data_IF_402391344069
#
_entry.id   IF_402391344069
#
_cell.length_a   1.000
_cell.length_b   1.000
_cell.length_c   1.000
_cell.angle_alpha   90.00
_cell.angle_beta   90.00
_cell.angle_gamma   90.00
#
_symmetry.space_group_name_H-M   'P 1'
#
loop_
_entity.id
_entity.type
_entity.pdbx_description
1 polymer ?
#
# COMPACT_ATOMS: atom_id res chain seq x y z
N UNK A 1 4.99 -9.41 -7.24
CA UNK A 1 3.34 -10.33 -6.50
C UNK A 1 3.02 -8.32 -6.73
N UNK A 2 1.63 -8.06 -7.06
CA UNK A 2 1.11 -6.76 -6.58
C UNK A 2 0.24 -7.48 -5.99
N UNK A 3 0.29 -6.93 -4.26
CA UNK A 3 -0.95 -7.28 -3.42
C UNK A 3 -1.96 -6.53 -3.35
N UNK A 4 -2.99 -5.71 -3.33
CA UNK A 4 -3.97 -5.19 -3.17
C UNK A 4 -4.63 -5.37 -1.85
N UNK A 5 -5.34 -4.53 -1.12
CA UNK A 5 -6.40 -5.12 -0.16
C UNK A 5 -7.71 -4.34 -0.67
N UNK A 6 -8.85 -5.06 -0.81
CA UNK A 6 -10.02 -4.54 -1.85
C UNK A 6 -11.50 -5.08 -0.64
N UNK A 7 -12.20 -4.66 -1.20
CA UNK A 7 -13.27 -4.98 -0.76
C UNK A 7 -14.44 -5.74 -1.85
N UNK A 8 -14.89 -7.05 -2.23
CA UNK A 8 -14.68 -7.96 -2.56
C UNK A 8 -16.87 -7.72 -3.03
N UNK A 9 -17.25 -7.82 -4.24
CA UNK A 9 -18.96 -8.08 -4.75
C UNK A 9 -19.64 -8.58 -3.55
N UNK A 10 -19.69 -9.29 -2.42
CA UNK A 10 -20.33 -9.61 -1.01
C UNK A 10 -19.97 -8.67 -0.09
N UNK A 11 -19.26 -7.51 -0.22
CA UNK A 11 -19.07 -5.98 0.89
C UNK A 11 -17.91 -6.92 1.84
N UNK A 12 -17.24 -7.89 1.80
CA UNK A 12 -16.18 -8.43 2.43
C UNK A 12 -14.83 -8.04 2.15
N UNK A 13 -13.96 -7.44 3.34
CA UNK A 13 -12.63 -7.36 3.11
C UNK A 13 -11.29 -8.47 2.84
N UNK A 14 -10.69 -8.29 1.85
CA UNK A 14 -9.99 -9.20 1.21
C UNK A 14 -8.45 -8.85 0.96
N UNK A 15 -7.38 -9.58 1.55
CA UNK A 15 -5.94 -9.34 -0.07
C UNK A 15 -5.75 -10.13 -0.92
N UNK A 16 -5.26 -9.37 -1.67
CA UNK A 16 -4.99 -10.35 -3.43
C UNK A 16 -4.44 -9.99 -3.76
N UNK A 17 -3.95 -10.78 -4.85
CA UNK A 17 -2.74 -10.69 -6.11
C UNK A 17 -3.85 -9.46 -6.96
N UNK A 18 -3.50 -8.74 -7.76
CA UNK A 18 -4.15 -7.68 -8.23
C UNK A 18 -3.46 -8.50 -9.79
N UNK A 19 -4.74 -8.92 -10.66
CA UNK A 19 -4.03 -9.50 -12.04
C UNK A 19 -4.05 -8.45 -12.86
N UNK A 20 -3.87 -6.78 -12.71
CA UNK A 20 -4.19 -5.94 -13.69
C UNK A 20 -5.38 -5.77 -14.29
N UNK A 21 -6.23 -6.16 -14.27
CA UNK A 21 -7.72 -5.87 -15.20
C UNK A 21 -8.75 -5.90 -14.28
N UNK A 22 -9.08 -5.51 -13.12
CA UNK A 22 -9.51 -5.39 -12.02
C UNK A 22 -10.40 -6.57 -11.27
N UNK A 23 -9.45 -7.25 -11.87
CA UNK A 23 -9.58 -8.83 -10.59
C UNK A 23 -8.47 -9.46 -9.75
N UNK A 24 -8.73 -10.03 -8.80
CA UNK A 24 -7.82 -10.26 -7.68
C UNK A 24 -7.86 -11.95 -7.57
N UNK A 25 -6.40 -12.28 -7.41
CA UNK A 25 -6.88 -13.69 -6.78
C UNK A 25 -6.88 -13.27 -5.17
N UNK A 26 -7.47 -14.53 -4.53
CA UNK A 26 -7.61 -14.36 -3.25
C UNK A 26 -6.28 -14.37 -2.46
N UNK A 27 -5.85 -14.18 -1.78
CA UNK A 27 -4.83 -14.40 -0.63
C UNK A 27 -5.00 -14.83 0.72
N UNK A 28 -4.60 -16.08 1.01
CA UNK A 28 -5.18 -16.22 2.27
C UNK A 28 -3.35 -16.51 3.40
N UNK A 29 -3.48 -16.29 4.67
CA UNK A 29 -2.88 -15.81 5.33
C UNK A 29 -2.35 -14.37 6.08
N UNK A 30 -1.41 -14.04 6.56
CA UNK A 30 -0.89 -12.80 6.73
C UNK A 30 0.18 -11.85 6.21
N UNK A 31 -0.41 -10.75 6.21
CA UNK A 31 0.46 -9.69 5.19
C UNK A 31 2.00 -9.95 5.49
N UNK A 32 2.76 -10.39 6.53
CA UNK A 32 3.56 -10.15 6.94
C UNK A 32 4.36 -11.71 7.36
N UNK A 33 3.51 -12.51 7.22
CA UNK A 33 3.60 -14.05 7.32
C UNK A 33 3.12 -14.99 6.19
N UNK A 34 3.66 -15.99 5.74
CA UNK A 34 2.70 -17.07 4.97
C UNK A 34 1.35 -16.57 4.24
N UNK A 35 2.05 -15.24 3.51
CA UNK A 35 1.12 -14.70 2.75
C UNK A 35 0.92 -15.89 1.33
N UNK A 36 0.07 -16.77 0.75
CA UNK A 36 -0.04 -17.57 -0.39
C UNK A 36 -1.47 -17.16 -1.26
N UNK A 37 -1.33 -17.71 -2.48
CA UNK A 37 -2.54 -18.24 -3.12
C UNK A 37 -3.75 -18.75 -2.74
N UNK A 38 -4.71 -18.33 -2.97
CA UNK A 38 -5.87 -19.05 -2.39
C UNK A 38 -6.99 -19.82 -3.75
N UNK A 39 -6.08 -19.32 -4.78
CA UNK A 39 -7.16 -20.10 -5.83
C UNK A 39 -8.23 -19.28 -6.60
N UNK A 40 -8.58 -18.72 -5.67
CA UNK A 40 -10.30 -18.06 -6.10
C UNK A 40 -9.91 -16.79 -6.50
N UNK A 41 -10.37 -16.64 -7.61
CA UNK A 41 -10.32 -15.12 -8.50
C UNK A 41 -11.79 -14.54 -8.83
N UNK A 42 -11.73 -13.48 -8.23
CA UNK A 42 -12.76 -12.32 -8.44
C UNK A 42 -12.69 -10.91 -8.04
N UNK A 43 -13.73 -10.51 -8.77
CA UNK A 43 -13.57 -8.82 -9.13
C UNK A 43 -13.48 -7.94 -8.06
N UNK A 44 -12.45 -7.30 -7.76
CA UNK A 44 -12.21 -6.03 -7.16
C UNK A 44 -13.35 -5.34 -7.44
N UNK A 45 -14.25 -5.45 -6.18
CA UNK A 45 -15.43 -4.27 -6.03
C UNK A 45 -14.55 -2.70 -5.32
N UNK A 46 -14.30 -3.00 -4.95
CA UNK A 46 -13.57 -1.09 -4.38
C UNK A 46 -12.13 -1.53 -3.67
N UNK A 47 -10.78 -0.80 -4.22
CA UNK A 47 -9.90 -0.80 -3.73
C UNK A 47 -9.83 -0.22 -2.34
N UNK A 48 -9.03 -0.55 -1.00
CA UNK A 48 -8.55 -0.34 0.33
C UNK A 48 -7.65 0.06 -0.03
N UNK A 49 -6.89 1.19 1.15
CA UNK A 49 -5.52 1.34 1.51
C UNK A 49 -4.81 -0.16 1.20
N UNK A 50 -3.62 0.13 1.08
CA UNK A 50 -2.88 -1.80 1.15
C UNK A 50 -2.60 -2.29 2.40
N UNK A 51 -2.31 -1.82 3.46
CA UNK A 51 -2.18 -2.07 4.49
C UNK A 51 -3.17 -1.19 6.05
N UNK A 52 -3.01 -1.65 6.94
CA UNK A 52 -3.53 -0.48 8.17
C UNK A 52 -2.25 -0.56 8.89
N UNK A 53 -1.08 0.31 9.07
CA UNK A 53 -0.05 1.11 9.74
C UNK A 53 -0.60 0.83 11.37
N UNK A 54 0.14 0.90 12.15
CA UNK A 54 -0.42 1.53 13.79
C UNK A 54 0.68 2.85 13.67
N UNK A 55 1.40 3.20 12.82
CA UNK A 55 2.36 4.18 12.70
C UNK A 55 2.71 4.69 11.59
N UNK A 56 2.62 5.80 11.00
CA UNK A 56 2.87 6.36 9.79
C UNK A 56 4.23 7.53 9.93
N UNK A 57 5.22 6.74 9.89
CA UNK A 57 6.64 7.45 9.41
C UNK A 57 7.04 8.25 8.38
N UNK A 58 7.12 9.70 8.18
CA UNK A 58 7.63 10.21 7.03
C UNK A 58 9.13 11.25 7.01
N UNK A 59 9.63 11.04 6.07
CA UNK A 59 11.02 11.62 5.20
C UNK A 59 9.85 13.12 4.72
N UNK A 60 10.44 14.35 5.07
CA UNK A 60 10.74 15.41 4.96
C UNK A 60 11.86 15.71 3.99
N UNK A 61 11.68 16.28 2.93
CA UNK A 61 12.72 16.94 1.58
C UNK A 61 13.59 16.09 1.27
N UNK A 62 13.33 14.88 0.81
CA UNK A 62 14.31 13.99 0.21
C UNK A 62 13.88 13.69 -1.14
N UNK A 63 14.08 14.90 -1.81
CA UNK A 63 14.54 15.05 -3.15
C UNK A 63 15.18 16.55 -2.89
N UNK A 64 15.99 17.14 -4.11
CA UNK A 64 16.88 18.16 -4.20
C UNK A 64 15.81 19.31 -4.81
N UNK A 65 14.66 18.74 -5.78
CA UNK A 65 14.44 19.95 -6.52
C UNK A 65 12.87 20.18 -5.83
N UNK A 66 12.80 19.53 -4.67
CA UNK A 66 11.56 19.87 -3.75
C UNK A 66 12.19 20.82 -2.65
N UNK A 67 13.17 20.96 -2.67
CA UNK A 67 13.91 21.48 -1.15
C UNK A 67 14.13 22.86 -1.66
N UNK A 68 14.55 23.07 -3.02
CA UNK A 68 15.24 24.10 -4.40
C UNK A 68 13.57 24.68 -4.58
N UNK A 69 12.94 24.20 -4.61
CA UNK A 69 11.22 24.72 -4.79
C UNK A 69 10.21 25.73 -4.05
N UNK A 70 10.62 24.72 -2.72
CA UNK A 70 10.51 25.17 -1.04
C UNK A 70 11.04 26.66 -0.99
N UNK A 71 12.20 26.62 -1.15
CA UNK A 71 13.37 27.46 -0.55
C UNK A 71 13.66 27.26 0.65
N UNK A 72 14.05 25.78 0.92
CA UNK A 72 14.43 24.97 2.28
C UNK A 72 16.25 24.42 1.75
N UNK A 73 16.88 25.05 3.08
CA UNK A 73 17.87 24.40 2.53
C UNK A 73 18.05 22.56 2.67
N UNK A 74 18.66 22.22 2.06
CA UNK A 74 18.93 21.07 1.72
C UNK A 74 19.09 20.70 3.33
N UNK A 75 18.90 19.61 3.79
CA UNK A 75 18.56 19.10 5.34
C UNK A 75 20.24 18.22 5.51
N UNK A 76 20.89 18.35 6.87
CA UNK A 76 22.02 17.60 7.11
C UNK A 76 21.54 16.03 7.93
N UNK A 77 20.42 15.81 7.56
CA UNK A 77 19.70 14.97 8.53
C UNK A 77 18.68 14.52 7.99
N UNK A 78 18.14 13.41 8.01
CA UNK A 78 16.71 12.94 7.67
C UNK A 78 15.92 13.85 8.31
N UNK A 79 14.52 14.49 7.76
CA UNK A 79 13.28 15.05 8.66
C UNK A 79 12.46 13.98 9.25
N UNK A 80 12.56 13.57 10.37
CA UNK A 80 11.69 12.82 10.21
C UNK A 80 9.96 13.73 11.25
N UNK A 81 9.06 12.89 10.47
CA UNK A 81 7.68 13.28 11.16
C UNK A 81 6.65 11.93 10.84
N UNK A 82 5.68 12.38 11.65
CA UNK A 82 4.25 11.49 11.47
C UNK A 82 3.15 11.94 11.25
N UNK A 83 2.89 10.87 10.81
CA UNK A 83 1.03 11.39 10.16
C UNK A 83 0.49 10.01 11.00
#
# INVERSE_FOLDING_TARGET
MRITRYINARGEPWLGRDLGDGRAERLEGDLWSDLRPGGEIEAIGQRLAPLQPLNIFCIGLNYRAHAEETGMELPRHPVLFMK
#
